data_IF_606103875596
#
_entry.id   IF_606103875596
#
_cell.length_a   1.000
_cell.length_b   1.000
_cell.length_c   1.000
_cell.angle_alpha   90.00
_cell.angle_beta   90.00
_cell.angle_gamma   90.00
#
_symmetry.space_group_name_H-M   'P 1'
#
loop_
_entity.id
_entity.type
_entity.pdbx_description
1 polymer ?
#
# COMPACT_ATOMS: atom_id res chain seq x y z
N UNK A 1 -18.60 -1.40 -4.05
CA UNK A 1 -17.11 -1.86 -3.84
C UNK A 1 -16.32 -0.37 -3.89
N UNK A 2 -17.51 0.87 -4.18
CA UNK A 2 -16.59 2.17 -4.30
C UNK A 2 -15.92 2.52 -3.07
N UNK A 3 -16.43 2.57 -1.34
CA UNK A 3 -16.33 2.81 -0.47
C UNK A 3 -15.12 1.70 0.13
N UNK A 4 -14.86 0.47 -0.70
CA UNK A 4 -14.10 -0.05 0.31
C UNK A 4 -12.67 0.30 -0.81
N UNK A 5 -12.57 0.54 -2.15
CA UNK A 5 -11.81 1.38 -2.50
C UNK A 5 -11.46 2.83 -2.43
N UNK A 6 -12.37 3.83 -1.99
CA UNK A 6 -12.13 5.35 -2.47
C UNK A 6 -11.81 5.50 -0.27
N UNK A 7 -12.06 4.69 0.02
CA UNK A 7 -11.83 5.03 1.80
C UNK A 7 -11.03 4.02 2.58
N UNK A 8 -11.53 2.65 2.73
CA UNK A 8 -10.90 1.89 3.33
C UNK A 8 -9.46 1.42 3.57
N UNK A 9 -9.45 0.66 1.79
CA UNK A 9 -8.32 0.61 1.17
C UNK A 9 -7.14 1.80 1.78
N UNK A 10 -7.38 2.93 1.05
CA UNK A 10 -6.50 4.18 1.58
C UNK A 10 -5.92 4.34 2.87
N UNK A 11 -7.34 4.68 3.98
CA UNK A 11 -6.84 4.59 5.31
C UNK A 11 -6.79 3.83 5.95
N UNK A 12 -6.68 2.30 6.15
CA UNK A 12 -5.61 1.11 6.31
C UNK A 12 -4.38 1.74 5.82
N UNK A 13 -4.04 1.92 4.71
CA UNK A 13 -2.40 2.00 4.13
C UNK A 13 -1.93 3.43 4.96
N UNK A 14 -2.58 4.28 5.10
CA UNK A 14 -2.22 5.59 5.85
C UNK A 14 -2.14 5.07 7.47
N UNK A 15 -2.36 4.58 7.61
CA UNK A 15 -2.75 4.47 9.49
C UNK A 15 -1.03 3.84 9.43
N UNK A 16 -1.05 2.64 9.07
CA UNK A 16 0.59 1.79 9.19
C UNK A 16 1.26 2.80 9.12
N UNK A 17 1.27 3.93 8.34
CA UNK A 17 2.65 4.90 8.09
C UNK A 17 2.43 6.05 8.15
N UNK A 18 1.56 6.42 9.36
CA UNK A 18 1.38 7.64 10.07
C UNK A 18 1.53 7.45 11.53
N UNK A 19 0.53 6.21 12.12
CA UNK A 19 0.89 5.73 13.66
C UNK A 19 2.07 4.63 14.13
N UNK A 20 2.01 4.83 15.40
CA UNK A 20 3.33 4.01 16.09
C UNK A 20 2.55 3.28 17.05
N UNK A 21 1.11 2.88 17.00
CA UNK A 21 0.78 1.85 17.82
C UNK A 21 0.97 0.24 18.30
N UNK A 22 1.25 -0.15 19.59
CA UNK A 22 1.41 -1.18 19.43
C UNK A 22 0.06 -2.15 18.91
N UNK A 23 0.87 -3.15 17.95
CA UNK A 23 -0.31 -4.17 17.16
C UNK A 23 -0.58 -3.15 15.70
N UNK A 24 -0.11 -2.09 15.15
CA UNK A 24 -0.65 -1.51 14.06
C UNK A 24 -0.44 -2.63 12.95
N UNK A 25 0.28 -3.80 12.89
CA UNK A 25 0.29 -4.43 11.49
C UNK A 25 -1.27 -5.12 11.91
N UNK A 26 -1.52 -5.79 13.07
CA UNK A 26 -3.18 -6.66 13.12
C UNK A 26 -4.21 -5.31 12.86
N UNK A 27 -4.00 -3.88 13.13
CA UNK A 27 -5.03 -2.98 12.50
C UNK A 27 -5.07 -2.96 11.02
N UNK A 28 -4.06 -2.68 10.33
CA UNK A 28 -3.64 -2.72 9.30
C UNK A 28 -4.37 -3.78 8.41
N UNK A 29 -3.92 -5.25 8.97
CA UNK A 29 -4.37 -6.27 8.00
C UNK A 29 -5.86 -6.46 8.46
N UNK A 30 -6.35 -6.70 9.50
CA UNK A 30 -7.63 -6.33 9.75
C UNK A 30 -8.58 -5.41 8.71
N UNK A 31 -7.93 -4.34 8.28
CA UNK A 31 -9.32 -3.40 7.44
C UNK A 31 -8.98 -3.62 6.50
N UNK A 32 -7.73 -3.86 6.08
CA UNK A 32 -7.51 -4.44 4.57
C UNK A 32 -8.22 -5.76 4.12
N UNK A 33 -8.34 -6.86 5.39
CA UNK A 33 -9.56 -7.24 5.36
C UNK A 33 -10.83 -7.67 4.31
N UNK A 34 -11.13 -6.88 5.75
CA UNK A 34 -12.50 -6.39 5.57
C UNK A 34 -12.59 -5.45 4.87
N UNK A 35 -11.77 -4.53 4.18
CA UNK A 35 -12.25 -3.64 2.75
C UNK A 35 -12.41 -5.08 1.45
N UNK A 36 -11.17 -5.88 1.52
CA UNK A 36 -11.14 -6.39 0.34
C UNK A 36 -12.84 -7.69 0.56
N UNK A 37 -12.80 -7.79 1.76
CA UNK A 37 -13.92 -8.81 1.54
C UNK A 37 -15.39 -8.01 1.30
N UNK A 38 -15.63 -6.17 1.56
CA UNK A 38 -16.61 -5.71 1.19
C UNK A 38 -16.80 -5.81 -0.37
N UNK A 39 -15.36 -5.43 -0.76
CA UNK A 39 -14.85 -5.16 -2.23
C UNK A 39 -15.10 -6.74 -2.74
N UNK A 40 -15.65 -8.00 -2.80
CA UNK A 40 -15.48 -9.25 -3.05
C UNK A 40 -17.38 -9.47 -2.86
N UNK A 41 -17.85 -8.59 -2.11
CA UNK A 41 -19.37 -8.96 -2.02
C UNK A 41 -19.84 -8.01 -3.18
N UNK A 42 -19.01 -6.72 -3.52
CA UNK A 42 -19.45 -5.59 -4.36
C UNK A 42 -19.28 -5.77 -5.73
N UNK A 43 -18.31 -7.18 -5.90
CA UNK A 43 -18.33 -8.08 -7.32
C UNK A 43 -18.97 -9.07 -7.56
N UNK A 44 -19.43 -9.87 -6.21
CA UNK A 44 -20.44 -10.97 -6.31
C UNK A 44 -22.03 -9.99 -6.84
N UNK A 45 -21.99 -9.25 -6.27
CA UNK A 45 -23.47 -8.58 -6.72
C UNK A 45 -23.71 -8.28 -8.08
N UNK A 46 -22.53 -7.56 -8.34
CA UNK A 46 -22.15 -7.18 -9.88
C UNK A 46 -22.23 -8.39 -10.71
N UNK A 47 -21.81 -9.56 -10.55
CA UNK A 47 -21.79 -10.06 -11.64
C UNK A 47 -23.18 -11.21 -11.52
N UNK A 48 -23.85 -11.19 -10.26
CA UNK A 48 -25.31 -11.89 -9.84
C UNK A 48 -26.15 -10.95 -10.72
N UNK A 49 -26.27 -9.88 -11.12
CA UNK A 49 -26.82 -8.60 -11.71
C UNK A 49 -26.88 -9.08 -12.94
N UNK A 50 -25.45 -9.16 -13.43
CA UNK A 50 -24.92 -9.30 -14.94
C UNK A 50 -25.60 -11.06 -15.31
N UNK A 51 -25.98 -11.69 -14.88
CA UNK A 51 -26.39 -13.47 -15.21
C UNK A 51 -28.01 -13.16 -15.13
N UNK A 52 -28.61 -11.88 -15.15
CA UNK A 52 -30.17 -12.27 -15.29
C UNK A 52 -30.07 -11.81 -16.92
N UNK A 53 -30.71 -12.30 -17.79
CA UNK A 53 -31.02 -12.32 -19.78
C UNK A 53 -31.42 -10.85 -19.94
N UNK A 54 -31.80 -10.19 -19.69
CA UNK A 54 -32.41 -8.34 -19.79
C UNK A 54 -31.49 -7.75 -19.00
N UNK A 55 -30.50 -7.63 -18.60
CA UNK A 55 -29.61 -7.07 -17.40
C UNK A 55 -28.10 -6.94 -18.30
N UNK A 56 -27.50 -5.45 -18.61
CA UNK A 56 -26.43 -4.96 -18.86
C UNK A 56 -24.95 -5.76 -19.33
N UNK A 57 -25.16 -6.83 -19.92
CA UNK A 57 -24.73 -7.83 -20.28
C UNK A 57 -23.96 -7.61 -21.75
N UNK A 58 -24.94 -6.76 -22.56
CA UNK A 58 -24.27 -5.78 -23.78
C UNK A 58 -23.18 -4.96 -23.92
N UNK A 59 -23.16 -4.41 -22.33
CA UNK A 59 -22.08 -3.40 -22.07
C UNK A 59 -20.64 -3.85 -22.63
N UNK A 60 -20.47 -3.92 -23.56
CA UNK A 60 -19.13 -4.00 -23.98
C UNK A 60 -17.81 -3.32 -23.36
N UNK A 61 -17.87 -3.21 -22.07
CA UNK A 61 -16.97 -2.83 -20.90
C UNK A 61 -15.99 -2.95 -20.73
N UNK A 62 -15.15 -2.75 -20.24
CA UNK A 62 -13.58 -3.22 -19.61
C UNK A 62 -13.65 -3.46 -17.90
N UNK A 63 -14.97 -2.35 -17.05
CA UNK A 63 -15.29 -2.37 -15.96
C UNK A 63 -15.46 -3.82 -15.16
N UNK A 64 -16.07 -4.36 -15.58
CA UNK A 64 -16.41 -6.10 -14.90
C UNK A 64 -14.74 -6.80 -14.95
N UNK A 65 -13.82 -6.44 -16.31
CA UNK A 65 -13.00 -7.30 -16.43
C UNK A 65 -11.93 -6.94 -15.33
N UNK A 66 -11.79 -5.92 -15.64
CA UNK A 66 -11.13 -4.71 -14.52
C UNK A 66 -11.21 -4.96 -12.94
N UNK A 67 -12.22 -4.99 -12.39
CA UNK A 67 -13.07 -5.56 -11.60
C UNK A 67 -12.42 -6.57 -11.00
N UNK A 68 -12.59 -8.11 -11.77
CA UNK A 68 -12.40 -9.40 -11.45
C UNK A 68 -10.75 -9.28 -11.41
N UNK A 69 -9.92 -8.65 -12.22
CA UNK A 69 -8.52 -8.84 -12.12
C UNK A 69 -8.20 -8.36 -10.85
N UNK A 70 -8.19 -6.84 -10.11
CA UNK A 70 -8.35 -5.71 -9.25
C UNK A 70 -8.42 -7.03 -7.99
N UNK A 71 -9.80 -7.43 -7.84
CA UNK A 71 -10.33 -8.27 -6.54
C UNK A 71 -9.07 -9.47 -6.55
N UNK A 72 -9.08 -10.12 -7.85
CA UNK A 72 -8.04 -11.47 -7.92
C UNK A 72 -6.48 -11.05 -7.33
N UNK A 73 -5.85 -10.11 -8.02
CA UNK A 73 -4.77 -9.76 -7.70
C UNK A 73 -4.83 -8.89 -5.93
N UNK A 74 -5.17 -8.46 -5.40
CA UNK A 74 -5.21 -8.20 -3.98
C UNK A 74 -5.47 -9.12 -3.13
N UNK A 75 -6.24 -10.13 -3.44
CA UNK A 75 -6.05 -11.88 -2.97
C UNK A 75 -4.87 -12.44 -2.23
N UNK A 76 -3.89 -11.86 -3.27
CA UNK A 76 -2.84 -12.01 -2.71
C UNK A 76 -1.82 -11.40 -2.23
N UNK A 77 -2.17 -9.90 -1.94
CA UNK A 77 -1.87 -9.21 -0.78
C UNK A 77 -1.76 -9.78 0.84
N UNK A 78 -2.57 -10.26 1.11
CA UNK A 78 -1.90 -11.00 2.79
C UNK A 78 -0.88 -11.46 2.81
N UNK A 79 -1.26 -13.13 1.34
CA UNK A 79 0.08 -13.45 1.73
C UNK A 79 1.29 -12.83 1.30
N UNK A 80 1.57 -11.80 0.51
CA UNK A 80 2.59 -11.41 0.23
C UNK A 80 3.39 -10.62 1.30
N UNK A 81 1.81 -9.91 2.34
CA UNK A 81 2.29 -9.27 3.44
C UNK A 81 2.85 -9.70 4.96
N UNK A 82 1.96 -11.02 4.80
CA UNK A 82 2.81 -12.00 5.93
C UNK A 82 4.37 -12.50 5.22
N UNK A 83 4.44 -12.99 4.47
CA UNK A 83 5.74 -13.28 4.06
C UNK A 83 7.03 -12.60 4.36
N UNK A 84 6.36 -10.89 4.05
CA UNK A 84 7.59 -9.82 3.36
C UNK A 84 7.67 -9.43 5.09
N UNK A 85 6.48 -9.72 6.11
CA UNK A 85 6.63 -9.19 7.49
C UNK A 85 7.42 -10.35 8.69
N UNK A 86 7.19 -11.64 7.99
CA UNK A 86 8.07 -12.95 8.56
C UNK A 86 9.58 -12.33 8.45
N UNK A 87 10.12 -12.31 7.04
CA UNK A 87 11.31 -12.21 6.60
C UNK A 87 11.46 -11.14 7.46
N UNK A 88 11.40 -9.94 6.96
CA UNK A 88 11.65 -8.76 8.00
C UNK A 88 11.70 -8.57 9.24
N UNK A 89 11.02 -9.45 10.24
CA UNK A 89 11.10 -9.66 11.50
C UNK A 89 12.47 -10.94 11.94
N UNK A 90 12.85 -11.71 11.69
CA UNK A 90 13.39 -12.25 10.99
C UNK A 90 15.23 -11.95 10.37
N UNK A 91 15.62 -11.42 9.57
CA UNK A 91 16.46 -11.18 9.28
C UNK A 91 16.82 -9.52 9.33
N UNK A 92 15.93 -8.75 9.41
CA UNK A 92 15.72 -7.09 9.83
C UNK A 92 15.85 -6.38 8.20
N UNK A 93 16.11 -7.62 6.98
CA UNK A 93 16.37 -6.86 5.74
C UNK A 93 15.42 -6.59 4.77
N UNK A 94 15.73 -5.64 4.08
CA UNK A 94 14.34 -5.37 3.10
C UNK A 94 14.50 -6.32 1.89
N UNK A 95 13.53 -7.46 1.83
CA UNK A 95 13.21 -8.70 0.62
C UNK A 95 12.69 -8.24 -0.72
N UNK A 96 12.82 -8.57 -1.86
CA UNK A 96 12.05 -8.24 -2.67
C UNK A 96 10.71 -8.16 -2.41
N UNK A 97 10.08 -9.25 -1.43
CA UNK A 97 8.34 -9.39 -1.16
C UNK A 97 7.98 -8.00 -0.79
N UNK A 98 9.19 -7.04 0.00
CA UNK A 98 8.55 -5.59 0.89
C UNK A 98 7.91 -4.53 -0.58
N UNK A 99 8.84 -4.25 -1.74
CA UNK A 99 8.36 -3.13 -2.73
C UNK A 99 7.29 -4.45 -3.54
N UNK A 100 7.63 -5.35 -3.87
CA UNK A 100 6.73 -6.25 -4.44
C UNK A 100 4.94 -5.46 -3.86
N UNK A 101 4.97 -6.10 -2.61
CA UNK A 101 3.53 -5.88 -1.25
C UNK A 101 3.45 -4.47 -1.83
N UNK A 102 4.37 -3.76 -1.25
CA UNK A 102 4.14 -1.96 -1.64
C UNK A 102 3.26 -1.36 -2.94
N UNK A 103 4.00 -1.53 -4.30
CA UNK A 103 3.70 -1.48 -5.32
C UNK A 103 2.42 -2.08 -5.85
N UNK A 104 2.54 -3.25 -5.66
CA UNK A 104 1.12 -4.19 -5.73
C UNK A 104 0.01 -3.38 -5.34
N UNK A 105 -0.08 -3.67 -4.42
CA UNK A 105 -1.11 -2.93 -3.31
C UNK A 105 -1.35 -1.24 -4.08
N UNK A 106 -0.20 -0.69 -4.19
CA UNK A 106 -0.44 0.80 -5.08
C UNK A 106 -1.33 0.91 -6.34
N UNK A 107 -0.91 -0.02 -6.94
CA UNK A 107 -1.45 0.00 -8.61
C UNK A 107 -3.04 -0.47 -8.12
N UNK A 108 -3.19 -1.45 -7.73
CA UNK A 108 -4.30 -2.01 -7.69
C UNK A 108 -5.63 -1.49 -6.69
N UNK A 109 -5.18 -0.94 -5.43
CA UNK A 109 -5.97 0.34 -4.76
C UNK A 109 -6.36 1.20 -6.01
N UNK A 110 -5.63 1.79 -6.51
CA UNK A 110 -5.83 2.82 -7.55
C UNK A 110 -6.51 2.45 -8.85
N UNK A 111 -6.02 1.44 -9.54
CA UNK A 111 -7.11 0.84 -10.59
C UNK A 111 -8.77 0.50 -10.20
N UNK A 112 -8.65 0.24 -8.91
CA UNK A 112 -9.94 -0.19 -8.18
C UNK A 112 -10.46 0.84 -7.70
N UNK A 113 -10.32 2.11 -7.59
CA UNK A 113 -10.80 3.36 -7.44
C UNK A 113 -11.71 4.36 -8.65
N UNK A 114 -10.79 4.08 -9.67
CA UNK A 114 -11.28 4.29 -11.09
C UNK A 114 -11.97 3.53 -11.28
N UNK A 115 -12.34 2.01 -11.54
CA UNK A 115 -12.78 1.08 -11.53
C UNK A 115 -14.28 1.03 -11.11
N UNK A 116 -14.37 1.48 -9.53
CA UNK A 116 -15.44 1.53 -8.65
C UNK A 116 -16.04 2.89 -9.23
N UNK A 117 -15.64 3.67 -10.07
CA UNK A 117 -16.38 4.94 -10.58
C UNK A 117 -16.87 4.91 -11.65
N UNK A 118 -16.18 3.96 -12.78
CA UNK A 118 -16.71 3.40 -13.79
C UNK A 118 -17.90 2.13 -13.88
N UNK A 119 -18.25 1.83 -12.63
CA UNK A 119 -19.50 0.67 -12.29
C UNK A 119 -20.00 1.67 -11.78
N UNK A 120 -20.16 2.93 -11.15
CA UNK A 120 -21.35 3.87 -10.82
C UNK A 120 -21.59 4.34 -11.64
N UNK A 121 -21.06 5.09 -12.97
CA UNK A 121 -21.64 5.69 -14.20
C UNK A 121 -22.22 4.29 -15.12
N UNK A 122 -22.04 2.83 -14.82
CA UNK A 122 -22.48 1.95 -15.67
C UNK A 122 -23.89 1.87 -14.89
N UNK A 123 -23.90 1.63 -13.56
CA UNK A 123 -25.25 1.45 -13.20
C UNK A 123 -26.46 2.34 -13.20
N UNK A 124 -26.20 3.30 -14.04
CA UNK A 124 -27.34 4.69 -14.57
C UNK A 124 -27.44 5.61 -13.03
N UNK A 125 -26.68 5.62 -12.24
CA UNK A 125 -26.85 6.52 -11.32
C UNK A 125 -26.49 7.97 -11.32
N UNK A 126 -26.90 9.08 -10.57
CA UNK A 126 -27.37 10.79 -11.10
C UNK A 126 -25.57 10.87 -11.20
N UNK A 127 -25.96 12.29 -11.69
CA UNK A 127 -24.57 12.53 -12.43
C UNK A 127 -24.01 13.59 -11.05
N UNK A 128 -25.03 13.71 -9.83
CA UNK A 128 -24.57 14.49 -8.63
C UNK A 128 -23.79 13.31 -7.89
N UNK A 129 -24.66 11.90 -7.90
CA UNK A 129 -23.69 10.51 -7.12
C UNK A 129 -22.61 10.40 -8.02
N UNK A 130 -22.13 10.85 -9.03
CA UNK A 130 -21.14 10.43 -9.88
C UNK A 130 -19.81 11.26 -9.73
N UNK A 131 -20.34 12.74 -9.47
CA UNK A 131 -19.41 13.98 -8.79
C UNK A 131 -18.75 13.88 -7.68
N UNK A 132 -19.81 13.29 -6.79
CA UNK A 132 -19.67 13.06 -5.62
C UNK A 132 -18.96 12.06 -5.13
N UNK A 133 -18.83 10.94 -5.61
CA UNK A 133 -18.03 9.66 -5.64
C UNK A 133 -16.51 10.18 -6.01
N UNK A 134 -16.63 11.27 -7.46
CA UNK A 134 -15.38 11.58 -8.03
C UNK A 134 -14.17 12.60 -6.76
N UNK A 135 -15.36 13.21 -6.37
CA UNK A 135 -14.33 14.10 -5.50
C UNK A 135 -14.10 13.59 -4.21
N UNK A 136 -15.06 12.49 -3.45
CA UNK A 136 -14.63 11.68 -2.45
C UNK A 136 -13.23 11.30 -2.60
N UNK A 137 -13.40 10.74 -3.89
CA UNK A 137 -12.29 9.19 -3.62
C UNK A 137 -10.68 10.19 -4.36
N UNK A 138 -11.54 11.18 -4.80
CA UNK A 138 -9.91 11.92 -5.74
C UNK A 138 -9.44 12.58 -3.86
N UNK A 139 -9.75 13.02 -3.73
CA UNK A 139 -9.43 13.55 -1.99
C UNK A 139 -8.48 12.56 -1.14
N UNK A 140 -9.48 11.86 -0.88
CA UNK A 140 -8.64 10.35 -0.33
C UNK A 140 -7.30 10.09 -0.87
N UNK A 141 -7.58 10.01 -2.28
CA UNK A 141 -6.02 9.19 -2.88
C UNK A 141 -5.03 10.65 -3.22
N UNK A 142 -5.53 11.63 -2.98
CA UNK A 142 -4.57 12.63 -2.99
C UNK A 142 -3.60 12.38 -1.56
N UNK A 143 -4.55 12.50 -0.74
CA UNK A 143 -4.11 12.27 0.90
C UNK A 143 -3.37 11.32 0.85
N UNK A 144 -3.69 10.14 0.53
CA UNK A 144 -3.18 8.72 0.68
C UNK A 144 -1.45 8.98 -0.23
N UNK A 145 -1.49 9.46 -1.40
CA UNK A 145 -0.61 9.44 -2.01
C UNK A 145 0.11 10.72 -1.91
N UNK A 146 0.04 12.26 -0.90
CA UNK A 146 1.19 12.86 -0.52
C UNK A 146 1.23 12.08 0.89
N UNK A 147 1.09 11.22 1.54
CA UNK A 147 1.74 10.49 3.00
C UNK A 147 2.80 9.27 2.29
N UNK A 148 2.10 8.83 1.01
CA UNK A 148 3.18 7.95 0.60
C UNK A 148 4.62 8.19 -0.10
N UNK A 149 4.70 9.36 -0.42
CA UNK A 149 5.68 10.68 -0.87
C UNK A 149 6.14 10.89 0.25
N UNK A 150 5.56 11.54 1.40
CA UNK A 150 6.23 11.88 2.32
C UNK A 150 7.12 10.45 3.47
N UNK A 151 6.20 9.34 3.69
CA UNK A 151 6.88 8.52 4.46
C UNK A 151 8.21 7.85 3.16
N UNK A 152 8.40 7.70 1.79
CA UNK A 152 9.10 7.44 1.34
C UNK A 152 10.29 8.49 1.32
N UNK A 153 10.23 9.92 1.57
CA UNK A 153 11.47 10.80 1.28
C UNK A 153 12.05 10.71 2.81
N UNK A 154 11.16 10.41 3.90
CA UNK A 154 11.78 10.16 5.12
C UNK A 154 12.49 8.93 5.54
N UNK A 155 12.26 7.90 5.02
CA UNK A 155 12.62 6.73 4.67
C UNK A 155 13.90 6.71 3.99
N UNK A 156 14.21 7.80 3.32
CA UNK A 156 15.21 8.30 2.49
C UNK A 156 16.52 8.62 3.49
N UNK A 157 15.85 9.90 4.06
CA UNK A 157 16.90 10.92 4.56
C UNK A 157 17.26 9.91 6.01
N UNK A 158 16.29 8.86 6.91
CA UNK A 158 16.86 8.60 7.70
C UNK A 158 17.94 7.33 7.72
N UNK A 159 18.21 7.04 6.30
CA UNK A 159 19.53 6.17 5.83
C UNK A 159 20.34 6.67 5.57
N UNK A 160 20.40 8.26 4.87
CA UNK A 160 21.36 8.40 4.29
C UNK A 160 21.70 9.11 5.91
N UNK A 161 21.51 9.61 7.06
CA UNK A 161 22.01 10.00 8.18
C UNK A 161 22.45 9.07 8.90
N UNK A 162 21.89 7.67 9.04
CA UNK A 162 22.46 6.53 9.59
C UNK A 162 23.49 6.27 8.55
N UNK A 163 24.10 6.51 7.51
CA UNK A 163 25.30 5.79 6.68
C UNK A 163 26.17 6.68 6.82
N UNK A 164 26.30 8.15 7.28
CA UNK A 164 26.80 9.24 7.14
C UNK A 164 27.56 8.79 8.52
N UNK A 165 26.72 9.00 9.67
CA UNK A 165 26.92 8.55 11.05
C UNK A 165 28.02 7.39 10.96
N UNK A 166 27.44 6.50 10.56
CA UNK A 166 28.19 4.86 10.44
C UNK A 166 29.60 5.09 9.67
N UNK A 167 29.75 6.08 8.79
CA UNK A 167 30.68 5.89 8.21
C UNK A 167 31.53 6.75 9.08
N UNK A 168 31.81 8.05 9.56
CA UNK A 168 32.18 9.54 10.46
C UNK A 168 32.82 8.20 11.54
N UNK A 169 31.94 7.53 11.95
CA UNK A 169 32.11 6.15 13.32
C UNK A 169 33.91 5.49 12.73
N UNK A 170 33.65 4.80 11.97
CA UNK A 170 34.26 3.75 11.54
C UNK A 170 35.87 4.85 10.64
N UNK A 171 35.78 6.06 10.56
CA UNK A 171 36.89 7.03 9.93
C UNK A 171 37.42 7.17 10.95
N UNK A 172 36.88 7.62 12.08
CA UNK A 172 37.54 7.80 13.25
C UNK A 172 37.94 7.26 14.29
N UNK A 173 37.67 5.90 14.28
CA UNK A 173 38.49 4.35 14.63
C UNK A 173 39.99 4.31 13.90
N UNK A 174 39.44 4.14 12.58
CA UNK A 174 41.01 4.16 11.75
C UNK A 174 42.17 5.35 11.71
N UNK A 175 41.47 6.21 12.51
CA UNK A 175 42.36 7.41 12.64
C UNK A 175 43.35 7.21 14.11
N UNK A 176 42.29 6.85 15.25
CA UNK A 176 42.67 6.79 16.53
C UNK A 176 43.91 5.24 16.18
N UNK A 177 43.25 4.50 15.74
CA UNK A 177 44.53 3.49 15.23
C UNK A 177 45.93 3.68 14.93
N UNK A 178 45.68 4.63 14.16
CA UNK A 178 47.20 5.07 13.33
C UNK A 178 47.37 5.87 13.85
N UNK A 179 46.89 6.50 15.25
CA UNK A 179 47.54 7.83 16.15
C UNK A 179 49.45 7.52 16.52
N UNK A 180 49.82 8.14 17.05
CA UNK A 180 51.12 8.25 17.59
C UNK A 180 51.35 7.09 18.79
N UNK A 181 50.00 7.69 19.77
CA UNK A 181 49.56 7.03 20.83
C UNK A 181 49.54 5.55 20.52
N UNK A 182 48.43 5.00 19.82
CA UNK A 182 48.01 3.71 19.41
C UNK A 182 49.49 2.66 19.33
N UNK A 183 50.47 3.80 18.18
CA UNK A 183 51.64 3.19 17.78
C UNK A 183 52.36 2.25 18.75
N UNK A 184 52.75 3.21 19.91
CA UNK A 184 53.50 3.59 20.99
C UNK A 184 52.96 2.22 22.04
N UNK A 185 51.76 1.89 22.65
CA UNK A 185 51.36 0.49 23.06
C UNK A 185 51.37 -0.54 22.27
N UNK A 186 51.64 -0.62 21.15
CA UNK A 186 51.48 -1.97 20.53
C UNK A 186 52.74 -2.14 20.61
N UNK A 187 53.97 -1.44 20.52
CA UNK A 187 55.55 -1.87 21.00
C UNK A 187 55.70 -2.09 22.48
N UNK A 188 55.06 -2.43 23.33
CA UNK A 188 55.17 -2.73 24.73
C UNK A 188 55.01 -4.12 24.65
#
# INVERSE_FOLDING_TARGET
MGFAFAFLFPVGAIIIRTSTVRGLIWIHAGIQVFAWLLALTGLALGVYIAIYPDSLLTASNGHPIIGIIVIGSLAFQPITGYIHHLIYKKDKKRTFWAPLHVWWGRIFVTVGIINAGLGLELSGNTVKGEIAYGVIAGVIWIIWLAVVIWSTIKDGNDKSETGEKAYGYRKSIAYSDKSPESREMANV
#
